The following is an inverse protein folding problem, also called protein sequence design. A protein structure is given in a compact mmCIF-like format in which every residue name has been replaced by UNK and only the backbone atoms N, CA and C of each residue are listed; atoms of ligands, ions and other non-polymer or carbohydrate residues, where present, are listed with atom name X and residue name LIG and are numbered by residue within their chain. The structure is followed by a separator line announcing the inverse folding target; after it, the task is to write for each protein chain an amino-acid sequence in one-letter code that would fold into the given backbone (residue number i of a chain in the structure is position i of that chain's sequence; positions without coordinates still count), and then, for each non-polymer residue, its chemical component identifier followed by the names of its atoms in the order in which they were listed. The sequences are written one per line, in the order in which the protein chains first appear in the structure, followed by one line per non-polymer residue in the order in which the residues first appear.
data_IF_554617034786
#
_entry.id   IF_554617034786
#
_cell.length_a   1.000
_cell.length_b   1.000
_cell.length_c   1.000
_cell.angle_alpha   90.00
_cell.angle_beta   90.00
_cell.angle_gamma   90.00
#
_symmetry.space_group_name_H-M   'P 1'
#
loop_
_entity.id
_entity.type
_entity.pdbx_description
1 polymer ?
#
# COMPACT_ATOMS: atom_id res chain seq x y z
N UNK A 1 -24.75 24.08 -13.11
CA UNK A 1 -25.75 23.39 -13.97
C UNK A 1 -26.75 22.79 -12.43
N UNK A 2 -25.99 22.03 -11.49
CA UNK A 2 -26.67 21.55 -10.78
C UNK A 2 -26.47 21.73 -9.36
N UNK A 3 -25.75 23.20 -9.05
CA UNK A 3 -25.46 23.43 -7.87
C UNK A 3 -24.57 23.37 -7.27
N UNK A 4 -23.72 22.27 -7.47
CA UNK A 4 -22.48 21.44 -6.77
C UNK A 4 -21.26 22.46 -6.96
N UNK A 5 -20.92 23.19 -5.48
CA UNK A 5 -19.81 23.78 -5.35
C UNK A 5 -18.35 22.55 -5.72
N UNK A 6 -16.87 23.28 -6.06
CA UNK A 6 -15.89 22.50 -6.01
C UNK A 6 -15.62 21.78 -4.56
N UNK A 7 -15.91 22.69 -3.56
CA UNK A 7 -15.61 21.61 -2.31
C UNK A 7 -16.15 20.94 -2.13
N UNK A 8 -17.18 20.17 -2.66
CA UNK A 8 -17.82 19.15 -2.42
C UNK A 8 -17.95 17.69 -3.22
N UNK A 9 -16.60 18.32 -4.29
CA UNK A 9 -16.16 17.36 -5.56
C UNK A 9 -15.04 16.69 -4.81
N UNK A 10 -14.64 15.38 -4.75
CA UNK A 10 -13.49 14.74 -4.79
C UNK A 10 -13.33 13.64 -6.02
N UNK A 11 -11.89 14.26 -6.47
CA UNK A 11 -12.13 13.39 -7.51
C UNK A 11 -11.05 12.30 -7.63
N UNK A 12 -11.05 11.32 -7.57
CA UNK A 12 -9.98 10.18 -7.81
C UNK A 12 -9.49 9.69 -9.26
N UNK A 13 -8.01 10.10 -9.06
CA UNK A 13 -7.72 10.02 -10.60
C UNK A 13 -6.92 8.77 -11.06
N UNK A 14 -7.74 7.48 -10.34
CA UNK A 14 -7.34 6.30 -10.97
C UNK A 14 -5.75 5.92 -11.06
N UNK A 15 -5.13 4.92 -9.80
CA UNK A 15 -3.82 4.70 -10.12
C UNK A 15 -3.62 3.35 -10.30
N UNK A 16 -3.03 3.49 -11.67
CA UNK A 16 -2.34 1.96 -12.40
C UNK A 16 -1.16 1.80 -12.25
N UNK A 17 -0.54 0.94 -12.02
CA UNK A 17 0.38 -0.02 -11.81
C UNK A 17 1.59 0.59 -12.37
N UNK A 18 3.12 0.94 -11.66
CA UNK A 18 4.10 1.50 -12.64
C UNK A 18 4.56 0.30 -13.26
N UNK A 19 4.61 -0.93 -13.00
CA UNK A 19 5.04 -2.27 -13.42
C UNK A 19 4.86 -2.54 -14.52
N UNK A 20 3.88 -1.79 -15.34
CA UNK A 20 2.92 -2.54 -16.31
C UNK A 20 3.30 -0.76 -17.43
N UNK A 21 3.52 0.08 -16.89
CA UNK A 21 3.87 1.69 -17.08
C UNK A 21 4.30 2.73 -16.63
N UNK A 22 6.09 2.32 -16.76
CA UNK A 22 5.97 3.84 -15.76
C UNK A 22 5.41 5.05 -15.98
N UNK A 23 4.96 5.64 -16.92
CA UNK A 23 4.77 6.77 -17.29
C UNK A 23 3.55 7.27 -16.85
N UNK A 24 2.81 6.23 -16.34
CA UNK A 24 1.47 6.12 -15.18
C UNK A 24 1.38 7.02 -13.52
N UNK A 25 3.05 7.01 -13.31
CA UNK A 25 2.87 7.92 -12.09
C UNK A 25 2.66 9.75 -12.48
N UNK A 26 3.74 9.66 -13.76
CA UNK A 26 4.12 11.02 -14.00
C UNK A 26 2.52 11.58 -14.18
N UNK A 27 1.60 10.91 -14.98
CA UNK A 27 0.16 11.27 -15.89
C UNK A 27 -0.69 11.29 -14.37
N UNK A 28 -0.65 10.68 -13.42
CA UNK A 28 -0.98 10.72 -12.42
C UNK A 28 -0.95 11.99 -11.51
N UNK A 29 0.12 12.61 -11.58
CA UNK A 29 1.03 13.52 -10.58
C UNK A 29 -0.03 14.91 -11.42
N UNK A 30 0.52 14.69 -12.90
CA UNK A 30 0.05 15.67 -13.24
C UNK A 30 -1.64 15.85 -13.26
N UNK A 31 -2.26 15.15 -13.25
CA UNK A 31 -3.87 14.90 -13.43
C UNK A 31 -4.30 15.46 -12.22
N UNK A 32 -3.64 15.33 -10.77
CA UNK A 32 -4.23 15.97 -9.98
C UNK A 32 -3.83 17.32 -9.55
N UNK A 33 -2.43 18.02 -10.20
CA UNK A 33 -2.22 18.96 -10.40
C UNK A 33 -2.78 19.84 -11.61
N UNK A 34 -3.48 19.68 -12.17
CA UNK A 34 -4.51 19.79 -13.44
C UNK A 34 -6.11 20.20 -13.09
N UNK A 35 -6.08 18.98 -11.76
CA UNK A 35 -7.57 18.82 -11.22
C UNK A 35 -7.75 19.96 -10.22
N UNK A 36 -6.40 20.54 -9.03
CA UNK A 36 -6.31 21.50 -8.49
C UNK A 36 -6.33 23.43 -9.15
N UNK A 37 -5.49 23.05 -9.76
CA UNK A 37 -5.23 24.30 -10.67
C UNK A 37 -6.36 24.94 -11.50
N UNK A 38 -6.88 23.98 -12.32
CA UNK A 38 -7.86 23.98 -13.10
C UNK A 38 -9.56 24.27 -12.78
N UNK A 39 -9.71 23.42 -11.57
CA UNK A 39 -11.40 23.03 -11.15
C UNK A 39 -11.15 23.30 -9.56
N UNK A 40 -10.32 23.33 -8.82
CA UNK A 40 -10.42 23.88 -7.74
C UNK A 40 -10.86 23.07 -6.72
N UNK A 41 -10.81 21.68 -7.23
CA UNK A 41 -11.71 20.31 -6.30
C UNK A 41 -10.68 19.35 -5.22
N UNK A 42 -11.00 18.70 -4.53
CA UNK A 42 -10.28 17.83 -3.77
C UNK A 42 -10.16 16.36 -4.94
N UNK A 43 -8.41 15.97 -4.48
CA UNK A 43 -8.31 14.36 -4.70
C UNK A 43 -8.09 13.88 -3.86
N UNK A 44 -8.46 12.39 -4.36
CA UNK A 44 -8.08 11.23 -3.90
C UNK A 44 -7.55 10.25 -4.91
N UNK A 45 -6.43 9.07 -3.87
CA UNK A 45 -6.02 8.28 -4.80
C UNK A 45 -5.45 6.92 -4.25
N UNK A 46 -5.72 5.98 -4.42
CA UNK A 46 -5.32 4.59 -3.91
C UNK A 46 -3.87 4.65 -4.39
N UNK A 47 -3.69 5.02 -3.12
CA UNK A 47 -1.45 4.76 -3.03
C UNK A 47 -1.28 3.35 -3.52
N UNK A 48 -1.75 2.23 -2.72
CA UNK A 48 -0.94 0.69 -3.42
C UNK A 48 -0.84 0.57 -4.58
N UNK A 49 -1.77 1.39 -4.99
CA UNK A 49 -2.08 0.45 -6.28
C UNK A 49 -0.67 0.77 -7.34
N UNK A 50 -0.43 1.30 -7.31
CA UNK A 50 0.79 1.93 -8.58
C UNK A 50 1.91 0.55 -8.31
N UNK A 51 2.33 0.51 -6.78
CA UNK A 51 3.25 -0.63 -6.27
C UNK A 51 3.00 -1.74 -6.94
N UNK A 52 1.95 -2.43 -7.26
CA UNK A 52 1.89 -3.76 -7.68
C UNK A 52 3.30 -4.13 -8.97
N UNK A 53 3.46 -5.68 -8.22
CA UNK A 53 4.75 -6.00 -9.44
C UNK A 53 5.63 -5.56 -9.23
N UNK A 54 6.03 -4.44 -8.20
CA UNK A 54 7.55 -4.30 -8.01
C UNK A 54 8.05 -4.61 -6.85
N UNK A 55 9.29 -4.72 -6.07
CA UNK A 55 10.16 -5.37 -5.34
C UNK A 55 10.04 -3.92 -4.62
N UNK A 56 9.98 -4.11 -3.26
CA UNK A 56 10.40 -2.99 -1.88
C UNK A 56 8.96 -2.13 -1.84
N UNK A 57 7.87 -2.41 -2.09
CA UNK A 57 6.55 -1.45 -2.42
C UNK A 57 6.39 -0.94 -1.13
N UNK A 58 6.75 -0.69 -0.07
CA UNK A 58 6.47 0.35 1.11
C UNK A 58 7.29 1.01 0.94
N UNK A 59 8.32 1.02 -0.11
CA UNK A 59 9.88 2.10 -0.24
C UNK A 59 8.75 2.61 -1.40
N UNK A 60 8.72 2.16 -2.58
CA UNK A 60 8.19 2.90 -3.32
C UNK A 60 6.62 3.41 -3.52
N UNK A 61 5.90 3.23 -2.30
CA UNK A 61 4.50 3.73 -2.26
C UNK A 61 4.72 4.99 -1.07
N UNK A 62 5.65 5.06 -1.00
CA UNK A 62 6.13 6.20 0.28
C UNK A 62 6.81 7.54 -0.38
N UNK A 63 7.62 7.06 -1.14
CA UNK A 63 8.10 8.04 -2.49
C UNK A 63 6.96 8.75 -3.16
N UNK A 64 6.03 7.68 -3.46
CA UNK A 64 4.59 7.90 -4.45
C UNK A 64 3.79 8.78 -4.27
N UNK A 65 3.61 8.70 -2.30
CA UNK A 65 2.37 9.45 -1.46
C UNK A 65 3.34 10.97 -1.23
N UNK A 66 4.51 10.48 -0.96
CA UNK A 66 5.05 12.49 -0.88
C UNK A 66 4.80 12.92 -2.13
N UNK A 67 5.25 12.37 -3.07
CA UNK A 67 5.10 13.17 -4.44
C UNK A 67 3.48 13.49 -4.53
N UNK A 68 2.66 12.53 -4.41
CA UNK A 68 1.35 12.95 -4.82
C UNK A 68 0.96 13.93 -3.64
N UNK A 69 1.37 13.97 -2.42
CA UNK A 69 1.03 15.35 -1.41
C UNK A 69 1.59 16.33 -2.37
N UNK A 70 2.50 16.65 -2.79
CA UNK A 70 2.99 17.58 -3.60
C UNK A 70 2.39 18.18 -5.38
N UNK A 71 1.83 16.99 -5.79
CA UNK A 71 0.88 17.49 -6.26
C UNK A 71 -0.46 17.45 -6.40
N UNK A 72 -0.65 17.89 -4.76
CA UNK A 72 -1.93 18.25 -4.63
C UNK A 72 -2.92 17.29 -3.70
N UNK A 73 -2.58 15.91 -3.49
CA UNK A 73 -3.13 14.65 -2.88
C UNK A 73 -4.24 15.06 -1.83
N UNK A 74 -5.02 15.48 -1.55
CA UNK A 74 -6.31 15.93 0.36
C UNK A 74 -6.40 14.44 0.71
N UNK A 75 -6.68 13.49 0.05
CA UNK A 75 -7.22 12.25 0.63
C UNK A 75 -6.36 10.69 -0.19
N UNK A 76 -5.21 10.28 0.89
CA UNK A 76 -5.05 9.00 0.34
C UNK A 76 -5.54 7.98 0.89
N UNK A 77 -5.84 6.43 0.13
CA UNK A 77 -6.49 5.47 0.34
C UNK A 77 -5.48 4.58 0.81
N UNK A 78 -5.19 4.10 1.72
CA UNK A 78 -3.80 3.94 1.85
C UNK A 78 -3.75 3.04 3.52
N UNK A 79 -2.91 2.18 3.64
CA UNK A 79 -3.23 1.42 5.09
C UNK A 79 -2.64 2.38 6.06
N UNK A 80 -3.46 2.89 7.03
CA UNK A 80 -2.88 3.70 8.50
C UNK A 80 -1.72 2.75 8.95
N UNK A 81 -1.82 1.60 9.37
CA UNK A 81 -0.89 0.77 10.17
C UNK A 81 0.16 0.31 9.61
N UNK A 82 0.34 1.61 8.57
CA UNK A 82 1.81 1.24 7.84
C UNK A 82 2.55 2.49 8.20
N UNK A 83 3.87 1.95 9.24
CA UNK A 83 4.31 2.76 10.03
C UNK A 83 5.08 3.90 8.78
N UNK A 84 5.58 3.14 7.49
CA UNK A 84 6.30 3.90 6.40
C UNK A 84 5.53 5.01 6.00
N UNK A 85 4.20 4.48 5.63
CA UNK A 85 3.48 5.81 4.79
C UNK A 85 2.70 6.47 6.26
N UNK A 86 2.70 6.57 7.32
CA UNK A 86 2.77 7.68 8.19
C UNK A 86 3.66 8.70 8.41
N UNK A 87 4.88 7.97 8.74
CA UNK A 87 5.97 8.87 8.75
C UNK A 87 6.30 9.06 7.49
N UNK A 88 5.99 9.05 6.34
CA UNK A 88 5.56 9.86 5.12
C UNK A 88 4.57 11.40 5.60
N UNK A 89 3.28 11.02 5.83
CA UNK A 89 2.26 11.92 6.48
C UNK A 89 2.71 13.07 7.48
N UNK A 90 3.32 12.32 8.49
CA UNK A 90 3.83 13.19 8.83
C UNK A 90 4.93 14.48 8.79
N UNK A 91 5.98 13.89 8.01
CA UNK A 91 6.98 14.53 7.65
C UNK A 91 6.28 15.60 6.28
N UNK A 92 5.55 15.08 5.78
CA UNK A 92 5.15 15.93 4.57
C UNK A 92 4.04 16.99 5.27
N UNK A 93 3.55 16.88 6.55
CA UNK A 93 2.48 17.41 6.96
C UNK A 93 3.64 19.04 7.70
N UNK A 94 5.15 18.89 8.19
CA UNK A 94 6.13 19.78 8.31
C UNK A 94 6.20 20.61 6.85
N UNK A 95 6.96 19.71 5.84
CA UNK A 95 7.31 20.78 4.55
C UNK A 95 5.88 21.67 4.20
N UNK A 96 4.75 20.79 4.42
CA UNK A 96 3.83 21.66 3.69
C UNK A 96 2.73 22.90 4.82
N UNK A 97 4.01 23.03 5.93
CA UNK A 97 3.44 24.15 7.44
C UNK A 97 2.10 23.93 7.86
N UNK A 98 1.35 22.48 7.52
CA UNK A 98 0.24 21.76 8.09
C UNK A 98 0.86 21.52 9.69
N UNK A 99 1.70 21.13 9.97
CA UNK A 99 2.54 21.13 11.75
C UNK A 99 2.71 22.10 11.64
N UNK A 100 2.73 23.42 12.36
CA UNK A 100 3.48 24.80 12.55
C UNK A 100 4.29 24.69 13.33
N UNK A 101 5.26 24.90 13.90
CA UNK A 101 6.61 24.68 14.19
C UNK A 101 7.04 23.39 14.60
N UNK A 102 6.75 22.17 13.95
CA UNK A 102 6.88 20.89 13.69
C UNK A 102 6.58 20.53 15.29
N UNK A 103 5.57 20.54 15.72
CA UNK A 103 5.06 20.33 17.27
C UNK A 103 4.99 19.01 17.31
N UNK A 104 4.08 18.06 16.58
CA UNK A 104 3.67 17.01 16.62
C UNK A 104 4.87 15.92 16.10
N UNK A 105 5.71 16.64 15.40
CA UNK A 105 6.76 15.67 14.55
C UNK A 105 7.62 15.70 15.68
N UNK A 106 8.10 16.71 16.45
CA UNK A 106 9.11 16.33 17.34
C UNK A 106 8.34 15.64 18.23
N UNK A 107 6.93 15.21 18.98
CA UNK A 107 6.60 14.55 19.52
C UNK A 107 6.91 13.54 19.23
N UNK A 108 6.47 13.08 18.26
CA UNK A 108 6.30 11.51 17.74
C UNK A 108 7.72 10.94 17.38
N UNK A 109 8.77 11.86 17.24
CA UNK A 109 9.98 11.34 16.54
C UNK A 109 11.10 11.78 17.80
N UNK A 110 11.07 12.60 18.78
CA UNK A 110 11.96 13.21 19.59
C UNK A 110 13.05 11.84 19.92
N UNK A 111 12.66 10.50 19.78
CA UNK A 111 13.06 9.47 20.48
C UNK A 111 13.66 8.64 19.53
N UNK A 112 13.27 9.25 17.84
CA UNK A 112 13.44 7.99 16.92
C UNK A 112 15.35 7.71 16.63
N UNK A 113 15.28 7.01 16.44
CA UNK A 113 16.94 6.35 16.08
C UNK A 113 16.96 6.27 14.48
N UNK A 114 17.71 5.97 13.86
CA UNK A 114 17.77 5.99 12.39
C UNK A 114 18.53 4.61 12.47
N UNK A 115 17.11 3.98 11.58
CA UNK A 115 17.46 2.42 10.90
C UNK A 115 18.66 2.16 10.27
N UNK A 116 18.82 3.17 9.64
CA UNK A 116 19.91 2.83 8.52
C UNK A 116 21.76 3.60 8.87
N UNK A 117 21.40 3.91 10.00
CA UNK A 117 22.65 4.68 10.95
C UNK A 117 24.15 3.22 10.66
N UNK A 118 24.95 3.46 9.59
CA UNK A 118 26.08 2.50 9.61
C UNK A 118 26.68 2.59 10.85
N UNK A 119 26.73 1.05 11.86
CA UNK A 119 27.25 1.08 12.65
C UNK A 119 28.89 1.25 12.43
N UNK A 120 29.50 2.34 13.13
CA UNK A 120 30.62 2.00 12.63
C UNK A 120 31.69 0.69 12.80
N UNK A 121 31.06 -0.55 13.18
CA UNK A 121 31.66 -1.77 13.21
C UNK A 121 30.78 -2.83 11.91
N UNK A 122 32.05 -3.05 11.20
CA UNK A 122 31.62 -3.74 9.71
C UNK A 122 31.12 -5.00 10.26
N UNK A 123 30.95 -5.67 11.67
CA UNK A 123 30.06 -7.15 11.85
C UNK A 123 28.78 -6.76 11.79
N UNK A 124 28.28 -5.41 12.33
CA UNK A 124 26.75 -5.06 12.27
C UNK A 124 25.86 -4.89 11.38
N UNK A 125 26.47 -5.22 10.09
CA UNK A 125 25.98 -4.74 8.75
C UNK A 125 25.27 -5.86 8.57
N UNK A 126 25.40 -6.85 8.79
CA UNK A 126 24.44 -8.19 8.40
C UNK A 126 23.21 -8.53 9.19
N UNK A 127 22.84 -7.50 9.70
CA UNK A 127 21.65 -7.70 10.50
C UNK A 127 20.41 -6.49 10.54
N UNK A 128 20.26 -6.22 8.83
CA UNK A 128 19.02 -5.69 8.32
C UNK A 128 17.78 -6.56 8.34
N UNK A 129 17.39 -7.09 9.31
CA UNK A 129 16.26 -7.44 9.34
C UNK A 129 15.29 -7.03 8.79
N UNK A 130 15.18 -7.75 7.56
CA UNK A 130 13.58 -7.25 6.77
C UNK A 130 12.52 -7.17 7.39
N UNK A 131 11.56 -5.72 7.92
CA UNK A 131 10.80 -5.70 8.64
C UNK A 131 9.86 -6.87 8.34
N UNK A 132 9.40 -8.04 9.11
CA UNK A 132 8.71 -8.60 8.68
C UNK A 132 7.72 -8.26 9.36
N UNK A 133 6.47 -7.88 9.04
CA UNK A 133 5.44 -7.72 9.86
C UNK A 133 4.78 -8.80 10.87
N UNK A 134 4.46 -8.88 12.10
CA UNK A 134 4.29 -9.63 12.74
C UNK A 134 2.73 -9.81 12.46
N UNK A 135 2.57 -11.34 11.84
CA UNK A 135 1.95 -11.86 11.16
C UNK A 135 0.94 -12.11 13.19
N UNK A 136 -0.28 -11.28 13.08
CA UNK A 136 -1.14 -11.44 14.21
C UNK A 136 -1.18 -12.97 13.97
N UNK A 137 -0.97 -13.63 15.18
CA UNK A 137 -1.15 -15.50 15.09
C UNK A 137 -2.69 -15.46 14.87
N UNK A 138 -2.91 -16.88 14.27
CA UNK A 138 -4.02 -17.83 14.58
C UNK A 138 -3.08 -18.99 14.65
N UNK A 139 -3.27 -19.91 15.41
CA UNK A 139 -2.64 -21.30 15.34
C UNK A 139 -3.51 -21.76 14.47
N UNK A 140 -3.21 -22.57 13.68
CA UNK A 140 -3.48 -24.54 13.45
C UNK A 140 -4.62 -24.18 12.32
N UNK A 141 -4.34 -24.78 11.13
CA UNK A 141 -4.29 -25.95 10.33
C UNK A 141 -2.92 -26.28 9.66
N UNK A 142 -2.59 -27.55 8.90
CA UNK A 142 -1.90 -27.84 8.40
C UNK A 142 -1.79 -27.11 6.85
N UNK A 143 -1.46 -25.80 6.67
CA UNK A 143 -1.53 -25.09 5.40
C UNK A 143 -1.02 -25.17 4.37
N UNK A 144 -1.24 -26.81 3.47
CA UNK A 144 -0.59 -27.71 2.41
C UNK A 144 -2.31 -28.33 1.66
N UNK A 145 -3.34 -27.86 2.35
CA UNK A 145 -4.55 -28.59 1.73
C UNK A 145 -5.97 -27.89 1.40
N UNK A 146 -5.55 -26.79 1.45
CA UNK A 146 -6.35 -25.62 0.92
C UNK A 146 -6.43 -25.61 -0.61
N UNK A 147 -7.67 -25.84 -1.16
CA UNK A 147 -7.63 -25.88 -2.74
C UNK A 147 -7.95 -24.31 -2.79
N UNK A 148 -8.48 -23.15 -2.33
CA UNK A 148 -8.10 -22.07 -2.82
C UNK A 148 -6.84 -21.44 -2.50
N UNK A 149 -6.08 -21.80 -2.01
CA UNK A 149 -4.54 -21.41 -1.93
C UNK A 149 -3.98 -22.25 -3.11
N UNK A 150 -4.01 -23.26 -2.74
CA UNK A 150 -3.13 -23.75 -4.43
C UNK A 150 -3.65 -23.79 -5.62
N UNK A 151 -5.32 -22.95 -5.83
CA UNK A 151 -5.59 -22.67 -7.09
C UNK A 151 -4.73 -21.28 -7.33
N UNK A 152 -4.93 -20.07 -6.38
CA UNK A 152 -4.39 -18.94 -6.19
C UNK A 152 -2.85 -18.79 -6.89
N UNK A 153 -2.09 -19.53 -5.71
CA UNK A 153 -0.76 -19.94 -5.91
C UNK A 153 -0.20 -20.61 -7.22
N UNK A 154 -1.38 -21.25 -7.79
CA UNK A 154 -0.75 -21.86 -9.24
C UNK A 154 -1.44 -21.15 -10.33
N UNK A 155 -2.20 -19.92 -9.96
CA UNK A 155 -2.65 -19.44 -11.18
C UNK A 155 -4.23 -19.69 -11.60
N UNK A 156 -4.77 -20.78 -11.49
CA UNK A 156 -5.64 -21.51 -11.89
C UNK A 156 -6.91 -20.46 -11.75
N UNK A 157 -7.28 -19.30 -12.74
CA UNK A 157 -7.71 -18.67 -12.76
C UNK A 157 -9.43 -19.13 -13.17
N UNK A 158 -9.37 -20.31 -13.64
CA UNK A 158 -10.74 -20.73 -13.99
C UNK A 158 -11.19 -21.47 -13.40
N UNK A 159 -10.58 -22.20 -12.46
CA UNK A 159 -11.05 -23.14 -11.53
C UNK A 159 -11.20 -22.85 -10.21
N UNK A 160 -10.92 -21.17 -9.82
CA UNK A 160 -11.43 -20.43 -8.83
C UNK A 160 -12.54 -20.03 -8.56
N UNK A 161 -13.08 -19.90 -9.38
CA UNK A 161 -14.65 -19.20 -9.40
C UNK A 161 -16.01 -20.62 -8.70
N UNK A 162 -15.73 -21.62 -9.52
CA UNK A 162 -16.65 -22.92 -9.02
C UNK A 162 -15.68 -23.19 -8.00
N UNK A 163 -14.87 -23.38 -7.35
CA UNK A 163 -14.47 -23.96 -6.03
C UNK A 163 -15.02 -22.73 -4.99
N UNK A 164 -15.24 -21.51 -5.36
CA UNK A 164 -15.40 -20.26 -4.31
C UNK A 164 -16.77 -20.59 -3.93
N UNK A 165 -17.69 -20.91 -5.61
CA UNK A 165 -19.54 -20.93 -5.07
C UNK A 165 -19.58 -22.55 -4.05
N UNK A 166 -18.46 -23.40 -4.63
CA UNK A 166 -18.93 -24.49 -3.61
C UNK A 166 -18.73 -24.62 -2.73
N UNK A 167 -17.64 -24.01 -1.55
CA UNK A 167 -17.07 -23.38 -0.76
C UNK A 167 -18.05 -22.39 -0.13
N UNK A 168 -19.07 -21.46 -0.65
CA UNK A 168 -20.02 -20.71 -0.02
C UNK A 168 -21.34 -21.54 0.72
N UNK A 169 -21.15 -22.78 -0.08
CA UNK A 169 -22.57 -23.49 0.53
C UNK A 169 -22.30 -23.73 2.23
N UNK A 170 -20.76 -24.23 2.29
CA UNK A 170 -20.84 -24.38 3.76
C UNK A 170 -20.22 -23.48 4.32
N UNK A 171 -19.36 -22.19 4.33
CA UNK A 171 -18.56 -21.21 5.05
C UNK A 171 -19.24 -20.22 4.54
N UNK A 172 -18.98 -18.85 5.28
CA UNK A 172 -19.44 -17.62 5.57
C UNK A 172 -17.99 -16.87 4.42
N UNK A 173 -18.95 -16.06 3.26
CA UNK A 173 -18.19 -15.14 2.50
C UNK A 173 -16.82 -14.97 3.22
N UNK A 174 -17.18 -14.11 4.54
CA UNK A 174 -16.01 -13.17 5.37
C UNK A 174 -14.87 -14.79 5.68
N UNK A 175 -15.85 -15.53 6.08
CA UNK A 175 -14.50 -16.61 6.50
C UNK A 175 -13.44 -16.71 5.22
N UNK A 176 -13.95 -16.93 3.71
CA UNK A 176 -13.17 -17.24 2.84
C UNK A 176 -12.24 -16.61 2.19
N UNK A 177 -12.76 -15.11 2.66
CA UNK A 177 -12.09 -14.18 2.32
C UNK A 177 -10.85 -14.14 2.98
N UNK A 178 -10.86 -13.53 4.62
CA UNK A 178 -10.04 -13.41 5.55
C UNK A 178 -8.69 -15.15 6.02
N UNK A 179 -9.72 -15.81 6.00
CA UNK A 179 -9.03 -17.56 6.30
C UNK A 179 -8.43 -18.30 4.86
N UNK A 180 -8.66 -17.81 3.54
CA UNK A 180 -8.65 -18.39 2.39
C UNK A 180 -7.68 -17.68 1.35
N UNK A 181 -8.53 -16.68 1.07
CA UNK A 181 -7.94 -15.55 -0.03
C UNK A 181 -6.80 -14.83 0.27
N UNK A 182 -7.20 -14.33 1.58
CA UNK A 182 -5.96 -13.30 2.17
C UNK A 182 -4.80 -14.08 2.40
N UNK A 183 -4.72 -14.80 2.86
CA UNK A 183 -3.10 -15.69 2.81
C UNK A 183 -3.00 -16.25 2.14
N UNK A 184 -3.32 -16.55 0.90
CA UNK A 184 -3.07 -17.51 -0.57
C UNK A 184 -2.40 -16.04 -1.09
N UNK A 185 -2.93 -14.84 -1.39
CA UNK A 185 -2.62 -13.76 -1.99
C UNK A 185 -1.26 -13.02 -1.16
N UNK A 186 -1.20 -13.27 0.35
CA UNK A 186 0.29 -12.78 0.94
C UNK A 186 1.05 -14.07 0.60
N UNK A 187 0.74 -15.19 0.36
CA UNK A 187 2.18 -16.21 -0.45
C UNK A 187 2.57 -15.91 -1.55
N UNK A 188 1.19 -15.60 -2.43
CA UNK A 188 1.60 -15.09 -3.74
C UNK A 188 2.55 -13.25 -3.68
N UNK A 189 2.65 -12.95 -2.92
CA UNK A 189 3.65 -11.79 -2.40
C UNK A 189 4.94 -12.05 -2.26
N UNK A 190 5.07 -12.60 -1.10
CA UNK A 190 6.36 -13.39 -0.80
C UNK A 190 6.88 -14.35 -2.19
N UNK A 191 6.41 -15.17 -2.39
CA UNK A 191 6.79 -15.67 -3.97
C UNK A 191 7.15 -14.65 -4.77
N UNK A 192 6.67 -14.07 -5.25
CA UNK A 192 6.71 -12.64 -6.18
C UNK A 192 7.92 -12.02 -5.65
N UNK A 193 8.38 -11.80 -4.61
CA UNK A 193 9.35 -10.79 -3.76
C UNK A 193 10.85 -11.87 -3.96
N UNK A 194 10.51 -13.32 -3.99
CA UNK A 194 11.34 -14.00 -4.15
C UNK A 194 12.39 -14.42 -5.49
N UNK A 195 11.39 -13.69 -6.28
CA UNK A 195 11.40 -13.74 -7.64
C UNK A 195 11.09 -15.05 -8.69
N UNK A 196 10.22 -16.05 -7.40
CA UNK A 196 9.43 -16.92 -8.45
C UNK A 196 8.47 -17.05 -9.06
N UNK A 197 7.50 -15.98 -8.77
CA UNK A 197 6.63 -15.68 -9.79
C UNK A 197 6.91 -14.33 -11.30
N UNK A 198 6.21 -14.53 -12.52
CA UNK A 198 6.80 -13.67 -12.92
C UNK A 198 5.09 -13.00 -13.58
#
# INVERSE_FOLDING_TARGET
RYGIGPDRILIDCLVMTASTNQRQAEQILRAMSLCKERLGVKCALGVSNLRFGLPARPLLGSVFLAAAFGAGLDAPIMNPGSKRFMDTVYSYRVLSVEDEGSTGYIERYGGWTDPYKIAANPAAAQAVSTDAVPAAGTAGTDGNDDPIRRMVVSGRKGEIAAETERLLADHDAMDLINNHFIPALDEVGVLFDQGKFF
#
